data_IF_243520305990
#
_entry.id   IF_243520305990
#
_cell.length_a   1.000
_cell.length_b   1.000
_cell.length_c   1.000
_cell.angle_alpha   90.00
_cell.angle_beta   90.00
_cell.angle_gamma   90.00
#
_symmetry.space_group_name_H-M   'P 1'
#
loop_
_entity.id
_entity.type
_entity.pdbx_description
1 polymer ?
#
# COMPACT_ATOMS: atom_id res chain seq x y z
N UNK A 1 25.73 -18.29 -18.26
CA UNK A 1 26.17 -18.11 -17.05
C UNK A 1 25.88 -17.20 -16.06
N UNK A 2 24.80 -17.30 -15.31
CA UNK A 2 24.60 -15.76 -14.51
C UNK A 2 25.45 -14.87 -13.91
N UNK A 3 25.43 -13.91 -13.97
CA UNK A 3 26.54 -13.06 -13.18
C UNK A 3 26.44 -12.89 -12.13
N UNK A 4 27.14 -12.75 -10.74
CA UNK A 4 27.38 -12.41 -9.71
C UNK A 4 26.82 -11.81 -8.94
N UNK A 5 26.24 -10.58 -9.88
CA UNK A 5 25.30 -9.21 -9.65
C UNK A 5 23.85 -10.00 -9.72
N UNK A 6 23.88 -10.55 -11.03
CA UNK A 6 22.05 -11.18 -11.08
C UNK A 6 21.61 -11.93 -9.65
N UNK A 7 23.11 -12.67 -9.14
CA UNK A 7 22.76 -13.56 -8.17
C UNK A 7 22.20 -12.73 -7.05
N UNK A 8 23.03 -12.27 -7.20
CA UNK A 8 22.42 -11.29 -5.40
C UNK A 8 21.45 -10.58 -5.42
N UNK A 9 21.05 -9.66 -6.81
CA UNK A 9 19.76 -9.14 -6.71
C UNK A 9 18.35 -9.85 -6.68
N UNK A 10 18.93 -11.13 -7.93
CA UNK A 10 17.55 -12.60 -7.49
C UNK A 10 17.45 -12.55 -5.64
N UNK A 11 18.54 -13.00 -4.70
CA UNK A 11 17.83 -12.90 -3.34
C UNK A 11 17.81 -11.84 -2.82
N UNK A 12 17.99 -11.04 -3.33
CA UNK A 12 17.01 -9.49 -2.63
C UNK A 12 16.09 -9.38 -3.28
N UNK A 13 15.24 -9.96 -4.40
CA UNK A 13 13.66 -10.19 -4.23
C UNK A 13 13.66 -11.01 -3.50
N UNK A 14 13.70 -11.89 -3.87
CA UNK A 14 13.51 -13.09 -3.14
C UNK A 14 13.41 -12.80 -1.30
N UNK A 15 14.17 -12.43 -0.47
CA UNK A 15 14.12 -11.53 0.73
C UNK A 15 12.86 -10.13 0.86
N UNK A 16 12.70 -9.79 -0.02
CA UNK A 16 11.75 -8.66 -0.12
C UNK A 16 10.49 -9.38 -0.58
N UNK A 17 10.23 -10.33 -0.99
CA UNK A 17 9.26 -11.07 -1.10
C UNK A 17 8.85 -11.63 -0.53
N UNK A 18 9.83 -12.23 0.85
CA UNK A 18 9.19 -12.71 1.83
C UNK A 18 8.78 -12.22 2.78
N UNK A 19 9.25 -10.68 3.16
CA UNK A 19 8.83 -9.65 3.90
C UNK A 19 7.34 -9.15 3.67
N UNK A 20 7.19 -8.96 2.28
CA UNK A 20 5.84 -8.53 1.83
C UNK A 20 4.73 -9.74 2.64
N UNK A 21 5.10 -11.15 2.35
CA UNK A 21 4.19 -11.98 2.84
C UNK A 21 4.48 -12.57 3.80
N UNK A 22 5.04 -12.16 4.44
CA UNK A 22 4.97 -12.00 6.18
C UNK A 22 3.87 -10.62 6.14
N UNK A 23 4.07 -9.84 6.31
CA UNK A 23 3.55 -8.16 6.16
C UNK A 23 1.80 -8.54 6.20
N UNK A 24 1.60 -9.38 4.84
CA UNK A 24 -0.04 -9.73 4.25
C UNK A 24 -0.85 -10.97 5.20
N UNK A 25 -0.02 -11.30 6.63
CA UNK A 25 -0.47 -12.17 7.30
C UNK A 25 -0.67 -11.23 8.64
N UNK A 26 -0.64 -10.14 8.32
CA UNK A 26 -1.33 -9.27 9.30
C UNK A 26 -2.83 -9.44 9.33
N UNK A 27 -3.85 -9.15 10.16
CA UNK A 27 -5.44 -9.02 9.69
C UNK A 27 -5.37 -8.13 9.04
N UNK A 28 -5.13 -7.05 9.06
CA UNK A 28 -5.36 -5.73 8.65
C UNK A 28 -5.20 -5.79 7.12
N UNK A 29 -4.44 -6.35 6.94
CA UNK A 29 -2.84 -6.56 5.83
C UNK A 29 -4.09 -7.80 5.09
N UNK A 30 -4.33 -8.42 5.74
CA UNK A 30 -5.80 -9.84 4.55
C UNK A 30 -6.51 -9.37 3.85
N UNK A 31 -6.95 -7.47 4.08
CA UNK A 31 -8.18 -7.42 3.17
C UNK A 31 -7.37 -5.91 2.40
N UNK A 32 -8.04 -5.15 1.48
CA UNK A 32 -7.76 -4.45 0.81
C UNK A 32 -8.21 -3.13 1.81
N UNK A 33 -8.00 -2.29 2.11
CA UNK A 33 -7.76 -1.30 2.95
C UNK A 33 -8.83 -0.26 2.58
N UNK A 34 -9.20 -0.04 1.15
CA UNK A 34 -10.13 0.39 0.41
C UNK A 34 -11.36 0.08 0.44
N UNK A 35 -11.85 -1.33 0.17
CA UNK A 35 -13.27 -1.71 -0.31
C UNK A 35 -13.38 -2.94 0.95
N UNK A 36 -12.57 -3.58 1.54
CA UNK A 36 -12.33 -5.07 2.01
C UNK A 36 -12.31 -6.19 1.97
N UNK A 37 -12.16 -5.93 0.53
CA UNK A 37 -11.45 -7.52 -0.83
C UNK A 37 -10.49 -8.53 0.26
N UNK A 38 -10.55 -9.64 0.49
CA UNK A 38 -10.18 -10.58 1.47
C UNK A 38 -8.82 -10.48 -0.26
N UNK A 39 -7.29 -10.91 1.10
CA UNK A 39 -6.21 -11.23 -0.16
C UNK A 39 -5.59 -9.90 -1.35
N UNK A 40 -5.79 -8.95 -0.61
CA UNK A 40 -4.54 -7.75 -1.94
C UNK A 40 -3.58 -8.30 -1.91
N UNK A 41 -3.59 -8.00 -3.12
CA UNK A 41 -2.20 -8.90 -4.36
C UNK A 41 -1.10 -7.34 -4.52
N UNK A 42 -1.96 -6.16 -4.52
CA UNK A 42 -1.37 -4.89 -4.81
C UNK A 42 -1.09 -4.06 -3.59
N UNK A 43 -0.08 -2.67 -4.16
CA UNK A 43 0.14 -2.33 -3.01
C UNK A 43 0.43 -0.31 -3.69
N UNK A 44 -0.31 0.27 -3.17
CA UNK A 44 0.71 1.68 -3.40
C UNK A 44 2.28 1.94 -2.11
N UNK A 45 2.68 1.87 -2.60
CA UNK A 45 4.27 1.76 -1.81
C UNK A 45 4.48 3.19 -1.20
N UNK A 46 3.91 4.35 -1.70
CA UNK A 46 4.94 5.33 -1.28
C UNK A 46 3.49 5.76 -0.18
N UNK A 47 2.14 5.24 0.10
CA UNK A 47 1.07 5.47 0.76
C UNK A 47 1.68 4.14 1.81
N UNK A 48 2.03 3.17 1.55
CA UNK A 48 2.31 2.10 2.49
C UNK A 48 1.25 1.06 2.88
N UNK A 49 0.19 0.93 1.35
CA UNK A 49 -1.06 0.06 1.73
C UNK A 49 -1.42 -1.26 0.63
N UNK A 50 -2.27 -1.87 1.56
CA UNK A 50 -2.38 -3.04 0.52
C UNK A 50 -3.66 -3.41 -0.09
N UNK A 51 -3.87 -3.24 -1.48
CA UNK A 51 -5.12 -3.19 -1.89
C UNK A 51 -5.36 -4.03 -3.26
N UNK A 52 -6.61 -4.40 -3.56
CA UNK A 52 -7.04 -5.53 -4.51
C UNK A 52 -6.90 -4.98 -5.84
N UNK A 53 -6.48 -5.68 -7.13
CA UNK A 53 -6.41 -5.37 -8.17
C UNK A 53 -7.61 -3.90 -8.79
N UNK A 54 -8.71 -4.19 -8.30
CA UNK A 54 -9.43 -3.11 -8.78
C UNK A 54 -9.32 -1.92 -7.83
N UNK A 55 -9.29 -2.03 -6.85
CA UNK A 55 -8.36 -0.48 -6.16
C UNK A 55 -6.91 0.34 -6.82
N UNK A 56 -6.80 -0.88 -6.74
CA UNK A 56 -5.44 -0.62 -7.65
C UNK A 56 -5.19 0.17 -8.97
N UNK A 57 -6.45 -0.06 -9.46
CA UNK A 57 -7.00 0.80 -10.63
C UNK A 57 -7.20 2.33 -10.73
N UNK A 58 -7.78 2.41 -9.53
CA UNK A 58 -8.33 3.88 -9.06
C UNK A 58 -7.03 4.38 -8.87
N UNK A 59 -6.41 3.95 -7.79
CA UNK A 59 -4.93 4.42 -7.22
C UNK A 59 -4.21 4.85 -8.40
N UNK A 60 -4.14 4.21 -9.75
CA UNK A 60 -3.43 4.77 -10.77
C UNK A 60 -3.97 6.19 -11.28
N UNK A 61 -5.76 6.27 -11.32
CA UNK A 61 -6.42 7.17 -11.67
C UNK A 61 -5.86 8.50 -10.91
N UNK A 62 -5.29 8.69 -9.88
CA UNK A 62 -4.81 9.26 -8.85
C UNK A 62 -3.60 9.89 -9.21
N UNK A 63 -2.74 9.16 -10.47
CA UNK A 63 -0.91 9.62 -10.11
C UNK A 63 -0.42 9.92 -9.95
N UNK A 64 1.07 9.92 -10.27
CA UNK A 64 1.91 8.86 -9.60
C UNK A 64 2.45 10.07 -8.45
N UNK A 65 1.78 11.39 -8.73
CA UNK A 65 2.44 12.23 -7.52
C UNK A 65 1.21 11.77 -6.20
N UNK A 66 0.41 11.13 -6.13
CA UNK A 66 -0.30 10.69 -4.89
C UNK A 66 -0.01 9.49 -4.36
N UNK A 67 -0.07 8.27 -5.41
CA UNK A 67 -0.06 7.25 -5.10
C UNK A 67 0.60 5.92 -6.34
N UNK A 68 1.55 5.22 -5.96
CA UNK A 68 2.90 4.77 -7.02
C UNK A 68 2.09 3.12 -6.36
N UNK A 69 1.77 2.35 -7.54
CA UNK A 69 0.99 1.10 -7.26
C UNK A 69 2.16 0.02 -7.87
N UNK A 70 2.06 -0.86 -7.03
CA UNK A 70 3.07 -2.39 -7.49
C UNK A 70 2.37 -3.59 -7.65
N UNK A 71 2.61 -4.26 -8.08
CA UNK A 71 2.27 -5.67 -7.99
C UNK A 71 3.32 -6.30 -6.73
N UNK A 72 2.33 -6.86 -5.77
CA UNK A 72 3.16 -7.15 -4.29
C UNK A 72 4.02 -8.74 -4.92
N UNK A 73 3.46 -9.52 -6.34
CA UNK A 73 4.10 -10.13 -6.45
C UNK A 73 5.02 -10.54 -8.00
N UNK A 74 4.24 -9.57 -8.72
CA UNK A 74 4.60 -9.65 -10.60
C UNK A 74 5.89 -8.24 -10.39
N UNK A 75 6.51 -7.39 -9.68
CA UNK A 75 6.89 -6.38 -9.66
C UNK A 75 8.35 -6.29 -8.74
N UNK A 76 9.49 -6.00 -9.19
CA UNK A 76 10.33 -6.02 -8.44
C UNK A 76 10.87 -4.69 -7.59
N UNK A 77 11.16 -5.07 -6.50
CA UNK A 77 10.76 -3.91 -5.20
C UNK A 77 12.04 -3.39 -4.77
N UNK A 78 12.68 -2.51 -4.41
CA UNK A 78 13.51 -2.18 -3.82
C UNK A 78 13.19 -2.15 -2.33
N UNK A 79 14.72 -1.66 -1.73
CA UNK A 79 14.38 -1.13 0.02
C UNK A 79 13.70 -0.24 0.43
N UNK A 80 14.28 1.20 -0.03
CA UNK A 80 13.12 2.10 0.40
C UNK A 80 11.53 1.72 -0.07
N UNK A 81 11.15 0.64 -1.01
CA UNK A 81 9.78 0.54 -0.83
C UNK A 81 9.56 -0.82 0.05
N UNK A 82 9.98 -1.69 -0.06
CA UNK A 82 9.80 -2.33 1.49
C UNK A 82 9.88 -1.46 2.79
N UNK A 83 11.04 -0.48 2.92
CA UNK A 83 10.54 0.32 4.36
C UNK A 83 9.74 0.70 4.52
N UNK A 84 8.91 1.24 3.43
CA UNK A 84 8.12 2.57 3.50
C UNK A 84 6.54 1.68 3.57
N UNK A 85 6.59 0.26 3.03
CA UNK A 85 5.62 -0.81 3.51
C UNK A 85 5.38 -1.08 4.48
N UNK A 86 6.74 -1.04 5.26
CA UNK A 86 7.16 -1.62 6.90
C UNK A 86 5.88 -0.63 7.79
N UNK A 87 6.63 1.07 7.60
CA UNK A 87 6.52 1.74 8.27
C UNK A 87 5.02 1.96 8.38
N UNK A 88 4.47 1.39 7.51
CA UNK A 88 2.63 1.85 7.63
C UNK A 88 2.01 0.32 7.49
N UNK A 89 1.55 0.12 6.64
CA UNK A 89 0.72 -0.94 6.72
C UNK A 89 -0.98 -0.56 6.70
N UNK A 90 -1.79 -1.07 6.24
CA UNK A 90 -3.30 -1.08 6.37
C UNK A 90 -4.11 -0.96 7.92
N UNK A 91 -3.19 -1.51 8.67
CA UNK A 91 -3.78 -0.78 10.05
C UNK A 91 -3.30 0.84 10.43
N UNK A 92 -1.82 1.20 10.14
CA UNK A 92 -1.94 2.02 10.36
C UNK A 92 -2.57 3.63 9.43
N UNK A 93 -2.54 3.13 8.04
CA UNK A 93 -3.32 3.72 7.27
C UNK A 93 -4.50 4.32 6.91
N UNK A 94 -5.11 3.22 8.27
CA UNK A 94 -6.80 3.28 8.64
C UNK A 94 -6.76 4.51 9.64
N UNK A 95 -6.20 3.87 10.88
CA UNK A 95 -5.84 5.26 11.96
C UNK A 95 -5.53 6.60 11.36
N UNK A 96 -4.72 7.02 10.39
CA UNK A 96 -4.36 8.09 9.40
C UNK A 96 -5.57 8.51 8.69
N UNK A 97 -5.44 8.01 7.52
CA UNK A 97 -6.41 8.00 6.44
C UNK A 97 -8.35 8.01 6.32
N UNK A 98 -8.57 7.36 7.88
CA UNK A 98 -9.90 7.07 7.80
C UNK A 98 -10.34 7.71 9.40
N UNK A 99 -9.04 8.77 9.80
CA UNK A 99 -8.95 9.28 11.45
C UNK A 99 -10.77 9.47 11.78
N UNK A 100 -10.78 10.13 10.91
CA UNK A 100 -12.17 11.14 10.84
C UNK A 100 -13.03 10.53 10.09
N UNK A 101 -12.91 9.26 9.85
CA UNK A 101 -14.40 8.62 9.07
C UNK A 101 -15.36 8.57 9.84
N UNK A 102 -16.61 8.82 9.74
CA UNK A 102 -17.77 8.32 10.58
C UNK A 102 -18.30 7.41 11.05
N UNK A 103 -18.09 7.19 12.18
CA UNK A 103 -18.78 5.70 12.83
C UNK A 103 -20.17 5.20 11.98
N UNK A 104 -20.13 3.79 11.52
CA UNK A 104 -20.91 3.05 11.09
C UNK A 104 -20.77 3.35 9.72
N UNK A 105 -19.31 3.45 8.89
CA UNK A 105 -18.90 4.18 7.48
C UNK A 105 -19.71 2.62 7.23
N UNK A 106 -20.24 2.65 5.78
CA UNK A 106 -20.04 0.76 5.13
C UNK A 106 -18.90 1.54 3.59
N UNK A 107 -18.31 0.54 3.75
CA UNK A 107 -17.21 0.67 2.28
C UNK A 107 -18.07 0.59 1.18
N UNK A 108 -18.23 1.53 0.02
CA UNK A 108 -18.37 1.50 -0.88
C UNK A 108 -18.01 0.23 -2.03
N UNK A 109 -18.96 -0.19 -2.67
CA UNK A 109 -18.42 -1.64 -3.31
C UNK A 109 -19.03 -1.36 -4.72
N UNK A 110 -19.78 -0.46 -5.21
CA UNK A 110 -20.05 -0.28 -6.71
C UNK A 110 -18.59 0.89 -7.08
N UNK A 111 -18.59 0.81 -7.97
CA UNK A 111 -16.68 1.24 -8.81
C UNK A 111 -17.03 2.93 -8.74
N UNK A 112 -18.08 3.53 -9.38
CA UNK A 112 -18.39 4.49 -9.03
C UNK A 112 -17.89 6.07 -7.72
N UNK A 113 -18.57 4.85 -7.00
CA UNK A 113 -18.62 5.31 -5.58
C UNK A 113 -17.42 4.76 -4.89
N UNK A 114 -16.41 4.25 -5.48
CA UNK A 114 -15.71 3.55 -4.44
C UNK A 114 -14.52 4.20 -5.20
N UNK A 115 -13.94 4.61 -6.50
CA UNK A 115 -13.30 5.83 -6.93
C UNK A 115 -13.44 6.92 -6.51
N UNK A 116 -14.89 7.34 -6.10
CA UNK A 116 -14.87 8.56 -5.29
C UNK A 116 -14.68 8.63 -3.63
N UNK A 117 -14.78 7.55 -3.19
CA UNK A 117 -14.35 7.25 -1.80
C UNK A 117 -12.84 7.41 -1.80
N UNK A 118 -12.08 6.84 -2.54
CA UNK A 118 -10.44 6.66 -2.92
C UNK A 118 -9.77 7.96 -2.98
N UNK A 119 -10.45 9.06 -3.79
CA UNK A 119 -10.22 10.09 -4.39
C UNK A 119 -10.08 10.78 -3.33
N UNK A 120 -11.68 11.17 -1.98
CA UNK A 120 -11.86 11.30 -1.09
C UNK A 120 -10.80 11.24 -0.05
N UNK A 121 -10.46 10.05 0.17
CA UNK A 121 -9.47 9.55 1.18
C UNK A 121 -7.61 10.10 0.69
N UNK A 122 -7.80 9.93 -0.14
CA UNK A 122 -6.03 10.21 -0.73
C UNK A 122 -5.90 11.30 -1.55
N UNK A 123 -6.08 12.32 -2.16
CA UNK A 123 -6.46 13.22 -2.91
C UNK A 123 -7.08 14.16 -2.33
N UNK A 124 -8.20 14.22 -1.58
CA UNK A 124 -8.69 15.09 -1.17
C UNK A 124 -8.29 15.08 0.54
N UNK A 125 -7.57 14.03 0.90
CA UNK A 125 -7.60 13.62 2.55
C UNK A 125 -8.67 13.99 3.73
N UNK A 126 -10.01 13.70 3.01
CA UNK A 126 -11.00 14.28 3.50
C UNK A 126 -11.15 13.75 5.34
N UNK A 127 -10.09 12.53 5.68
CA UNK A 127 -10.21 12.33 6.97
C UNK A 127 -9.21 12.06 7.64
N UNK A 128 -8.17 12.39 6.98
CA UNK A 128 -6.83 12.45 7.67
C UNK A 128 -6.88 13.38 9.01
N UNK A 129 -5.93 12.06 9.47
CA UNK A 129 -5.85 12.83 10.99
C UNK A 129 -4.96 14.71 10.51
N UNK A 130 -5.42 15.15 11.47
CA UNK A 130 -5.05 16.39 11.20
C UNK A 130 -3.36 16.73 11.71
N UNK A 131 -2.66 15.51 12.49
CA UNK A 131 -1.22 15.73 12.70
C UNK A 131 -0.54 14.96 12.50
N UNK A 132 -1.21 14.20 11.28
CA UNK A 132 0.16 13.30 10.20
C UNK A 132 1.03 14.01 10.00
N UNK A 133 1.78 13.55 9.96
CA UNK A 133 3.08 13.52 9.19
C UNK A 133 3.94 12.30 8.32
N UNK A 134 4.19 12.42 7.20
CA UNK A 134 4.55 10.96 6.63
C UNK A 134 5.76 10.42 7.08
N UNK A 135 6.29 9.42 7.54
CA UNK A 135 7.32 9.01 7.99
C UNK A 135 8.57 9.17 7.12
N UNK A 136 10.48 9.12 7.68
CA UNK A 136 10.79 9.60 6.91
C UNK A 136 11.35 8.16 6.69
N UNK A 137 11.02 7.69 5.26
CA UNK A 137 12.03 6.46 4.60
C UNK A 137 13.46 6.53 5.42
N UNK A 138 13.87 6.37 5.67
CA UNK A 138 15.23 5.81 6.01
C UNK A 138 15.65 4.43 5.57
N UNK A 139 16.51 3.99 4.25
CA UNK A 139 16.75 2.69 4.27
C UNK A 139 18.01 2.66 4.78
N UNK A 140 18.21 1.70 5.97
CA UNK A 140 19.65 1.37 6.27
C UNK A 140 20.58 1.51 5.51
N UNK A 141 21.93 2.00 5.20
CA UNK A 141 22.90 2.16 3.78
C UNK A 141 23.51 1.05 4.18
N UNK A 142 23.53 -0.19 3.77
CA UNK A 142 23.91 -1.23 3.29
C UNK A 142 25.55 -1.43 3.46
#
# INVERSE_FOLDING_TARGET
MTSRSEREKSKMQEKYQMILSQMLKEEDNKYCVDCDTKSPRWASWNIGVFICIRCAGFHRNLGVHISKVKSVNLDSWTGEQIASMQAMGNSRARAVYEANLPDGFRRPQADSTLESFIRAKYEQRKWIAKEWIPPEITVPID
#
